data_IF_440869025037
#
_entry.id   IF_440869025037
#
_cell.length_a   1.000
_cell.length_b   1.000
_cell.length_c   1.000
_cell.angle_alpha   90.00
_cell.angle_beta   90.00
_cell.angle_gamma   90.00
#
_symmetry.space_group_name_H-M   'P 1'
#
loop_
_entity.id
_entity.type
_entity.pdbx_description
1 polymer ?
#
# COMPACT_ATOMS: atom_id res chain seq x y z
N UNK A 1 -26.19 -18.50 -3.58
CA UNK A 1 -27.46 -18.14 -3.44
C UNK A 1 -27.38 -16.76 -4.12
N UNK A 2 -28.24 -16.27 -4.93
CA UNK A 2 -28.32 -15.14 -6.13
C UNK A 2 -28.70 -14.14 -4.74
N UNK A 3 -28.01 -13.23 -4.27
CA UNK A 3 -28.54 -11.98 -3.59
C UNK A 3 -28.88 -10.62 -4.75
N UNK A 4 -29.94 -10.38 -4.77
CA UNK A 4 -30.30 -8.75 -5.28
C UNK A 4 -29.41 -7.81 -5.37
N UNK A 5 -29.07 -7.97 -6.70
CA UNK A 5 -28.42 -6.63 -7.66
C UNK A 5 -30.19 -6.16 -7.61
N UNK A 6 -30.55 -5.20 -7.20
CA UNK A 6 -31.96 -4.13 -7.39
C UNK A 6 -31.84 -3.07 -6.36
N UNK A 7 -31.00 -2.00 -5.98
CA UNK A 7 -31.54 -0.90 -5.61
C UNK A 7 -29.91 0.04 -6.07
N UNK A 8 -29.95 1.57 -7.12
CA UNK A 8 -29.02 2.13 -7.41
C UNK A 8 -27.51 2.04 -6.47
N UNK A 9 -26.79 1.87 -6.71
CA UNK A 9 -25.49 1.43 -6.14
C UNK A 9 -24.52 3.15 -5.97
N UNK A 10 -25.46 4.21 -6.16
CA UNK A 10 -24.38 5.55 -6.88
C UNK A 10 -23.99 5.67 -5.59
N UNK A 11 -24.64 5.68 -4.12
CA UNK A 11 -23.87 6.36 -3.34
C UNK A 11 -22.72 5.92 -2.42
N UNK A 12 -22.13 5.10 -3.13
CA UNK A 12 -20.90 4.40 -2.87
C UNK A 12 -20.00 4.06 -3.78
N UNK A 13 -20.11 5.00 -4.86
CA UNK A 13 -18.83 4.72 -5.62
C UNK A 13 -17.97 6.50 -5.71
N UNK A 14 -16.98 6.36 -5.47
CA UNK A 14 -16.19 7.71 -5.67
C UNK A 14 -15.34 8.18 -6.74
N UNK A 15 -14.82 8.73 -7.34
CA UNK A 15 -13.73 9.41 -8.30
C UNK A 15 -12.73 10.01 -7.78
N UNK A 16 -11.59 9.03 -7.23
CA UNK A 16 -10.98 9.68 -6.07
C UNK A 16 -9.85 10.23 -7.16
N UNK A 17 -9.61 9.29 -8.05
CA UNK A 17 -8.11 9.75 -9.02
C UNK A 17 -8.43 10.30 -10.01
N UNK A 18 -9.25 10.83 -10.47
CA UNK A 18 -9.49 11.86 -10.96
C UNK A 18 -9.31 13.36 -10.40
N UNK A 19 -9.26 13.43 -8.77
CA UNK A 19 -9.37 14.43 -7.97
C UNK A 19 -7.87 14.25 -7.58
N UNK A 20 -7.13 13.43 -7.52
CA UNK A 20 -6.05 13.34 -7.89
C UNK A 20 -5.03 14.52 -8.73
N UNK A 21 -4.39 15.44 -7.94
CA UNK A 21 -3.12 16.49 -8.80
C UNK A 21 -1.52 16.03 -8.33
N UNK A 22 -0.73 16.23 -8.78
CA UNK A 22 0.81 16.01 -8.68
C UNK A 22 0.61 17.10 -7.29
N UNK A 23 2.07 16.66 -6.70
CA UNK A 23 2.48 17.20 -5.51
C UNK A 23 3.61 17.95 -6.11
N UNK A 24 3.75 19.15 -5.64
CA UNK A 24 5.00 20.45 -5.73
C UNK A 24 6.03 19.44 -5.28
N UNK A 25 7.11 19.63 -5.56
CA UNK A 25 8.34 19.62 -5.12
C UNK A 25 8.73 20.14 -3.90
N UNK A 26 8.85 19.35 -2.59
CA UNK A 26 8.78 19.63 -1.22
C UNK A 26 9.52 20.77 -0.97
N UNK A 27 10.12 21.20 -1.45
CA UNK A 27 11.18 22.86 -1.27
C UNK A 27 9.42 23.96 -1.50
N UNK A 28 8.49 23.25 -2.29
CA UNK A 28 7.87 24.71 -2.90
C UNK A 28 6.71 24.30 -2.44
N UNK A 29 6.24 23.30 -1.86
CA UNK A 29 4.93 23.18 -0.74
C UNK A 29 4.44 23.77 0.18
N UNK A 30 5.20 25.05 0.56
CA UNK A 30 5.13 26.13 1.90
C UNK A 30 3.22 27.20 1.40
N UNK A 31 3.50 27.34 -0.17
CA UNK A 31 2.82 28.31 -0.91
C UNK A 31 2.22 27.84 -1.69
N UNK A 32 2.33 26.33 -2.67
CA UNK A 32 2.30 26.11 -3.69
C UNK A 32 0.65 24.98 -3.98
N UNK A 33 -0.21 25.56 -4.79
CA UNK A 33 -1.30 25.08 -5.24
C UNK A 33 -0.83 24.01 -6.18
N UNK A 34 -1.87 23.08 -6.12
CA UNK A 34 -1.47 21.77 -6.51
C UNK A 34 -2.73 21.87 -7.91
N UNK A 35 -1.84 22.89 -8.67
CA UNK A 35 -2.55 23.42 -10.02
C UNK A 35 -2.71 22.08 -11.21
N UNK A 36 -1.78 21.57 -11.62
CA UNK A 36 -2.10 20.88 -12.79
C UNK A 36 -2.85 19.54 -11.97
N UNK A 37 -3.01 19.12 -13.68
CA UNK A 37 -4.07 17.47 -13.66
C UNK A 37 -3.30 16.43 -14.09
N UNK A 38 -3.26 14.98 -13.60
CA UNK A 38 -2.64 14.10 -14.66
C UNK A 38 -3.74 14.19 -15.70
N UNK A 39 -2.95 13.58 -16.95
CA UNK A 39 -3.53 13.29 -17.69
C UNK A 39 -4.74 12.42 -17.95
N UNK A 40 -5.95 12.60 -18.65
CA UNK A 40 -7.07 11.40 -18.67
C UNK A 40 -7.06 9.57 -18.42
N UNK A 41 -5.66 10.02 -19.57
CA UNK A 41 -4.89 8.09 -19.84
C UNK A 41 -4.51 7.43 -19.05
N UNK A 42 -3.84 8.80 -18.09
CA UNK A 42 -3.07 7.83 -16.94
C UNK A 42 -4.18 7.59 -15.53
N UNK A 43 -5.30 8.50 -15.63
CA UNK A 43 -6.47 7.97 -14.53
C UNK A 43 -6.98 6.74 -14.97
N UNK A 44 -6.99 6.67 -16.46
CA UNK A 44 -7.51 5.56 -16.76
C UNK A 44 -6.79 4.47 -16.42
N UNK A 45 -5.72 4.34 -16.72
CA UNK A 45 -4.81 3.12 -16.47
C UNK A 45 -4.62 2.93 -14.98
N UNK A 46 -4.43 3.91 -14.36
CA UNK A 46 -4.97 3.23 -12.58
C UNK A 46 -5.98 2.61 -13.00
N UNK A 47 -7.45 3.06 -13.19
CA UNK A 47 -8.67 1.99 -13.27
C UNK A 47 -8.38 0.92 -13.35
N UNK A 48 -7.71 0.83 -14.55
CA UNK A 48 -7.60 -0.46 -15.79
C UNK A 48 -6.72 -1.38 -14.62
N UNK A 49 -5.54 -0.97 -14.28
CA UNK A 49 -4.90 -1.34 -13.53
C UNK A 49 -4.89 -2.04 -11.91
N UNK A 50 -5.72 -1.39 -11.45
CA UNK A 50 -6.43 -1.37 -10.32
C UNK A 50 -7.90 -3.09 -10.72
N UNK A 51 -8.22 -3.06 -11.67
CA UNK A 51 -9.46 -3.44 -11.63
C UNK A 51 -8.51 -5.00 -11.72
N UNK A 52 -7.32 -4.70 -12.75
CA UNK A 52 -6.97 -5.74 -13.40
C UNK A 52 -6.04 -6.93 -11.85
N UNK A 53 -5.64 -5.86 -11.68
CA UNK A 53 -4.61 -6.64 -10.32
C UNK A 53 -5.47 -7.27 -9.48
N UNK A 54 -6.45 -6.48 -8.89
CA UNK A 54 -7.18 -7.39 -7.90
C UNK A 54 -8.41 -8.39 -8.18
N UNK A 55 -8.42 -8.28 -9.52
CA UNK A 55 -8.87 -9.74 -9.92
C UNK A 55 -7.81 -10.74 -9.91
N UNK A 56 -6.88 -10.60 -10.64
CA UNK A 56 -5.77 -11.60 -10.35
C UNK A 56 -5.80 -11.97 -9.02
N UNK A 57 -5.57 -11.00 -7.67
CA UNK A 57 -5.37 -11.25 -6.57
C UNK A 57 -6.13 -12.04 -5.49
N UNK A 58 -7.78 -12.00 -6.17
CA UNK A 58 -8.67 -12.72 -6.49
C UNK A 58 -8.99 -14.58 -6.48
N UNK A 59 -8.10 -14.84 -7.95
CA UNK A 59 -8.17 -15.72 -8.41
C UNK A 59 -7.14 -16.11 -9.26
N UNK A 60 -5.15 -16.29 -9.20
CA UNK A 60 -4.34 -16.73 -9.16
C UNK A 60 -3.46 -16.77 -7.97
N UNK A 61 -3.11 -17.81 -7.90
CA UNK A 61 -2.68 -18.31 -6.66
C UNK A 61 -0.97 -17.69 -6.65
N UNK A 62 -0.86 -17.51 -7.47
CA UNK A 62 0.89 -17.39 -7.79
C UNK A 62 1.25 -15.58 -7.54
N UNK A 63 -0.17 -14.88 -7.52
CA UNK A 63 0.07 -13.84 -7.06
C UNK A 63 -0.46 -13.18 -5.71
N UNK A 64 -0.72 -14.16 -4.85
CA UNK A 64 -1.09 -14.84 -3.34
C UNK A 64 -2.74 -14.67 -3.27
N UNK A 65 -3.31 -15.31 -4.44
CA UNK A 65 -5.16 -15.32 -4.38
C UNK A 65 -5.54 -15.98 -3.04
N UNK A 66 -4.45 -16.86 -2.54
CA UNK A 66 -5.10 -17.82 -1.80
C UNK A 66 -4.76 -17.52 0.26
N UNK A 67 -3.73 -15.93 -0.09
CA UNK A 67 -2.87 -15.77 1.01
C UNK A 67 -1.87 -16.42 1.38
N UNK A 68 -0.83 -15.45 1.85
CA UNK A 68 0.51 -16.38 2.36
C UNK A 68 0.85 -16.31 3.40
N UNK A 69 1.01 -17.84 3.94
CA UNK A 69 0.99 -17.97 5.76
C UNK A 69 2.38 -16.77 6.14
N UNK A 70 2.09 -16.53 7.60
CA UNK A 70 3.45 -15.62 8.08
C UNK A 70 4.57 -16.81 8.18
N UNK A 71 4.85 -17.53 8.68
CA UNK A 71 5.61 -19.10 8.37
C UNK A 71 6.00 -19.36 7.13
N UNK A 72 5.43 -19.06 5.94
CA UNK A 72 6.04 -19.65 4.54
C UNK A 72 6.82 -18.62 4.22
N UNK A 73 7.94 -19.20 3.20
CA UNK A 73 8.86 -19.11 2.55
C UNK A 73 8.22 -18.49 1.02
N UNK A 74 7.33 -18.57 0.69
CA UNK A 74 6.51 -18.05 -0.30
C UNK A 74 6.55 -16.63 -0.50
N UNK A 75 6.99 -16.07 -1.81
CA UNK A 75 6.54 -14.51 -1.89
C UNK A 75 6.37 -14.92 -3.72
N UNK A 76 5.85 -13.26 -3.67
CA UNK A 76 5.54 -13.04 -4.93
C UNK A 76 6.09 -12.16 -5.83
N UNK A 77 6.06 -13.24 -7.30
CA UNK A 77 7.15 -12.73 -8.58
C UNK A 77 6.31 -11.81 -9.16
N UNK A 78 6.19 -10.57 -9.59
CA UNK A 78 5.99 -10.18 -10.65
C UNK A 78 6.59 -9.55 -12.11
N UNK A 79 6.96 -10.34 -12.95
CA UNK A 79 7.91 -9.51 -14.15
C UNK A 79 7.02 -9.23 -15.31
N UNK A 80 6.69 -7.77 -15.79
CA UNK A 80 6.40 -7.07 -16.70
C UNK A 80 7.12 -6.81 -17.45
N UNK A 81 6.74 -7.14 -19.08
CA UNK A 81 7.41 -6.25 -20.15
C UNK A 81 7.09 -4.99 -20.38
N UNK A 82 7.88 -3.72 -20.01
CA UNK A 82 7.54 -2.45 -20.07
C UNK A 82 7.89 -2.18 -21.81
N UNK A 83 6.46 -1.90 -22.08
CA UNK A 83 6.10 -1.70 -23.46
C UNK A 83 5.26 -0.35 -23.89
N UNK A 84 4.75 -0.91 -23.20
CA UNK A 84 3.42 0.48 -22.48
C UNK A 84 3.53 1.40 -21.49
N UNK A 85 2.70 2.32 -20.77
CA UNK A 85 2.86 2.92 -19.90
C UNK A 85 1.88 1.96 -19.02
N UNK A 86 0.64 1.09 -19.82
CA UNK A 86 0.35 0.09 -18.69
C UNK A 86 1.27 -0.73 -17.64
N UNK A 87 2.41 -1.16 -18.11
CA UNK A 87 3.03 -2.22 -17.43
C UNK A 87 3.29 -1.24 -15.68
N UNK A 88 3.54 0.18 -16.16
CA UNK A 88 3.82 0.64 -15.15
C UNK A 88 2.41 1.38 -14.13
N UNK A 89 1.37 0.84 -14.96
CA UNK A 89 -0.06 1.37 -13.98
C UNK A 89 -0.22 0.11 -13.17
N UNK A 90 0.29 -1.08 -13.14
CA UNK A 90 0.46 -2.87 -13.19
C UNK A 90 0.88 -2.58 -12.15
N UNK A 91 2.79 -2.30 -12.30
CA UNK A 91 3.23 -2.47 -11.59
C UNK A 91 3.47 -1.26 -9.88
N UNK A 92 2.72 -0.33 -10.42
CA UNK A 92 2.50 0.79 -9.00
C UNK A 92 1.47 -0.25 -8.73
N UNK A 93 -0.17 -0.73 -9.05
CA UNK A 93 -0.94 -1.28 -8.20
C UNK A 93 -0.51 -2.44 -7.81
N UNK A 94 0.45 -2.89 -8.16
CA UNK A 94 1.06 -4.77 -7.77
C UNK A 94 1.29 -4.41 -6.13
N UNK A 95 2.54 -3.03 -6.53
CA UNK A 95 3.13 -2.52 -5.31
C UNK A 95 2.26 -1.92 -4.51
N UNK A 96 0.96 -1.58 -4.32
CA UNK A 96 -0.02 -1.20 -3.18
C UNK A 96 -0.88 -1.79 -2.61
N UNK A 97 -0.88 -3.31 -3.05
CA UNK A 97 -1.74 -4.17 -2.45
C UNK A 97 -1.31 -5.71 -2.14
N UNK A 98 0.13 -6.23 -3.24
CA UNK A 98 0.32 -7.37 -2.83
C UNK A 98 1.59 -7.26 -1.38
N UNK A 99 1.42 -7.41 -0.51
CA UNK A 99 1.84 -6.98 1.21
C UNK A 99 1.18 -8.44 1.37
N UNK A 100 2.29 -9.17 2.14
CA UNK A 100 1.67 -10.58 2.81
C UNK A 100 2.74 -10.47 4.20
N UNK A 101 1.91 -11.63 5.20
CA UNK A 101 2.47 -11.05 6.87
C UNK A 101 3.67 -12.26 6.68
N UNK A 102 4.29 -12.62 6.09
CA UNK A 102 5.57 -13.72 6.24
C UNK A 102 6.72 -12.68 5.97
N UNK A 103 6.35 -11.54 5.33
CA UNK A 103 7.53 -10.50 5.24
C UNK A 103 8.73 -10.17 6.18
N UNK A 104 9.61 -10.44 6.48
CA UNK A 104 10.46 -10.18 7.67
C UNK A 104 11.29 -9.16 7.26
N UNK A 105 11.13 -7.66 7.61
CA UNK A 105 11.74 -6.92 8.19
C UNK A 105 13.38 -7.37 8.42
N UNK A 106 14.63 -7.26 7.76
CA UNK A 106 15.80 -7.33 8.09
C UNK A 106 16.13 -6.35 9.39
N UNK A 107 17.08 -6.68 9.92
CA UNK A 107 17.55 -5.93 11.01
C UNK A 107 18.37 -4.97 11.15
N UNK A 108 17.48 -4.59 10.62
CA UNK A 108 18.70 -3.15 9.59
C UNK A 108 19.87 -3.33 9.44
N UNK A 109 21.27 -3.23 9.53
CA UNK A 109 22.78 -3.15 8.79
C UNK A 109 23.20 -4.64 8.95
N UNK A 110 22.20 -5.36 9.57
CA UNK A 110 22.55 -7.09 10.28
C UNK A 110 22.12 -8.31 9.03
N UNK A 111 20.95 -7.82 9.24
CA UNK A 111 20.18 -9.22 7.98
C UNK A 111 19.52 -8.78 6.77
N UNK A 112 19.21 -8.85 5.77
CA UNK A 112 18.61 -8.81 4.42
C UNK A 112 17.17 -8.82 4.83
N UNK A 113 16.34 -7.97 4.75
CA UNK A 113 15.08 -8.42 4.48
C UNK A 113 14.68 -9.62 3.43
N UNK A 114 13.64 -10.23 4.13
CA UNK A 114 13.30 -11.88 3.31
C UNK A 114 12.02 -11.46 3.12
N UNK A 115 11.79 -12.19 2.14
CA UNK A 115 10.36 -12.42 1.68
C UNK A 115 9.06 -11.56 0.94
N UNK A 116 10.28 -10.08 0.38
CA UNK A 116 9.58 -9.18 -0.03
C UNK A 116 8.81 -9.30 -1.43
N UNK A 117 7.90 -8.99 -1.95
CA UNK A 117 7.37 -9.35 -3.18
C UNK A 117 8.16 -7.87 -3.90
N UNK A 118 8.51 -9.22 -5.41
CA UNK A 118 9.34 -8.84 -6.64
C UNK A 118 8.56 -8.31 -7.22
N UNK A 119 8.91 -7.28 -7.90
CA UNK A 119 8.39 -6.53 -9.42
C UNK A 119 9.71 -6.53 -10.25
N UNK A 120 10.14 -7.27 -10.67
CA UNK A 120 10.79 -7.38 -12.11
C UNK A 120 9.90 -6.39 -13.50
N UNK A 121 10.86 -5.20 -13.67
CA UNK A 121 10.36 -4.93 -15.17
C UNK A 121 11.61 -4.84 -16.10
N UNK A 122 11.38 -5.64 -17.19
CA UNK A 122 11.87 -5.55 -18.01
C UNK A 122 11.72 -4.71 -19.43
N UNK A 123 12.96 -3.62 -20.04
CA UNK A 123 12.50 -2.29 -20.39
C UNK A 123 13.97 -2.14 -21.47
N UNK A 124 13.66 -1.57 -22.50
CA UNK A 124 14.35 -1.21 -23.17
C UNK A 124 14.93 0.04 -23.02
N UNK A 125 16.67 0.16 -22.86
CA UNK A 125 17.08 1.05 -22.24
C UNK A 125 17.64 2.50 -23.07
N UNK A 126 17.69 1.98 -24.51
CA UNK A 126 17.51 3.20 -25.51
C UNK A 126 16.43 4.00 -25.85
N UNK A 127 15.22 3.23 -24.96
CA UNK A 127 13.88 4.47 -24.66
C UNK A 127 14.12 4.76 -23.16
N UNK A 128 14.43 4.17 -22.43
CA UNK A 128 14.34 4.57 -21.40
C UNK A 128 15.80 4.56 -20.20
N UNK A 129 16.81 5.38 -20.79
CA UNK A 129 17.73 5.63 -20.84
C UNK A 129 18.39 5.62 -19.01
N UNK A 130 17.39 6.48 -18.03
CA UNK A 130 17.19 6.38 -16.84
C UNK A 130 16.07 6.07 -15.93
N UNK A 131 16.14 4.10 -16.23
CA UNK A 131 14.77 4.02 -15.44
C UNK A 131 14.34 4.31 -14.18
N UNK A 132 15.05 4.96 -13.65
CA UNK A 132 14.76 5.56 -11.95
C UNK A 132 13.68 6.42 -12.06
N UNK A 133 14.46 7.29 -12.85
CA UNK A 133 13.55 8.75 -13.06
C UNK A 133 11.99 8.26 -13.92
N UNK A 134 12.24 7.68 -14.51
CA UNK A 134 10.92 6.84 -15.50
C UNK A 134 10.03 6.53 -14.63
N UNK A 135 10.31 5.58 -13.71
CA UNK A 135 9.70 4.81 -12.40
C UNK A 135 8.69 6.30 -11.49
N UNK A 136 9.99 7.34 -11.29
CA UNK A 136 8.83 8.28 -10.74
C UNK A 136 7.60 9.65 -11.39
N UNK A 137 7.66 9.49 -12.53
CA UNK A 137 6.84 9.95 -13.10
C UNK A 137 5.32 9.66 -12.63
N UNK A 138 4.86 10.62 -13.41
CA UNK A 138 2.89 10.72 -13.17
C UNK A 138 2.50 9.47 -11.99
N UNK A 139 3.67 9.78 -10.71
CA UNK A 139 3.30 9.01 -9.84
C UNK A 139 3.08 7.59 -9.93
N UNK A 140 4.09 6.80 -10.45
CA UNK A 140 3.79 5.27 -11.01
C UNK A 140 4.56 4.96 -9.98
N UNK A 141 5.39 4.97 -9.24
CA UNK A 141 5.82 4.43 -8.31
C UNK A 141 6.55 5.86 -7.35
N UNK A 142 6.60 6.92 -7.65
CA UNK A 142 6.89 8.22 -7.38
C UNK A 142 8.16 8.01 -6.17
N UNK A 143 7.97 8.11 -5.01
CA UNK A 143 9.07 7.99 -3.87
C UNK A 143 9.86 6.56 -3.39
N UNK A 144 9.03 5.72 -4.28
CA UNK A 144 9.55 4.41 -3.76
C UNK A 144 10.61 3.90 -4.02
N UNK A 145 11.39 4.03 -5.21
CA UNK A 145 12.46 3.80 -5.66
C UNK A 145 13.89 4.38 -4.88
N UNK A 146 13.35 5.72 -4.31
CA UNK A 146 14.56 5.94 -3.20
C UNK A 146 14.71 5.42 -2.00
N UNK A 147 13.84 4.59 -1.57
CA UNK A 147 13.80 4.00 0.03
C UNK A 147 13.68 2.23 -0.54
N UNK A 148 12.67 1.87 -1.19
CA UNK A 148 12.96 0.14 -1.95
C UNK A 148 14.41 -0.50 -2.24
N UNK A 149 14.27 -1.31 -2.32
CA UNK A 149 15.78 -2.15 -2.70
C UNK A 149 15.83 -2.29 -4.29
N UNK A 150 16.35 -1.74 -5.16
CA UNK A 150 16.19 -1.83 -6.80
C UNK A 150 17.79 -2.25 -7.04
N UNK A 151 17.92 -3.27 -8.10
CA UNK A 151 18.81 -4.20 -8.40
C UNK A 151 18.58 -3.94 -9.84
N UNK A 152 19.70 -3.44 -10.22
CA UNK A 152 19.92 -2.60 -11.88
C UNK A 152 20.52 -3.74 -12.70
N UNK A 153 19.88 -4.49 -13.45
CA UNK A 153 20.49 -6.12 -14.25
C UNK A 153 20.36 -5.82 -15.77
N UNK A 154 21.95 -6.47 -16.04
CA UNK A 154 21.54 -6.43 -17.89
C UNK A 154 21.14 -7.29 -18.45
N UNK A 155 20.13 -7.48 -19.12
CA UNK A 155 19.12 -8.13 -19.84
C UNK A 155 20.05 -9.18 -20.32
N UNK A 156 21.18 -8.92 -21.05
CA UNK A 156 21.95 -9.99 -21.65
C UNK A 156 22.93 -10.84 -20.77
N UNK A 157 23.45 -10.09 -19.99
CA UNK A 157 24.57 -10.53 -19.07
C UNK A 157 23.91 -11.29 -17.81
N UNK A 158 23.16 -10.90 -17.33
CA UNK A 158 22.04 -11.22 -16.51
C UNK A 158 22.90 -10.81 -14.98
N UNK A 159 24.26 -9.83 -15.62
CA UNK A 159 24.64 -9.30 -14.26
C UNK A 159 24.31 -8.60 -13.70
N UNK A 160 23.86 -8.14 -12.31
CA UNK A 160 23.69 -7.35 -11.67
C UNK A 160 24.83 -5.98 -11.23
N UNK A 161 24.42 -4.96 -11.87
CA UNK A 161 25.88 -3.94 -12.47
C UNK A 161 25.90 -2.92 -11.04
N UNK A 162 24.45 -2.98 -10.14
CA UNK A 162 24.55 -1.60 -9.03
C UNK A 162 23.01 -2.47 -8.41
N UNK A 163 23.09 -1.93 -7.20
CA UNK A 163 22.25 -2.74 -6.22
C UNK A 163 22.11 -1.06 -5.28
N UNK A 164 21.01 -0.48 -5.54
CA UNK A 164 20.38 0.22 -4.37
C UNK A 164 19.43 -0.08 -3.27
N UNK A 165 20.04 1.11 -2.04
CA UNK A 165 19.12 0.13 -0.75
C UNK A 165 19.10 -0.91 -0.84
N UNK A 166 20.06 -1.56 -0.33
CA UNK A 166 20.28 -2.98 -0.41
C UNK A 166 19.57 -3.96 0.81
N UNK A 167 19.58 -3.00 1.87
CA UNK A 167 18.64 -3.12 3.21
C UNK A 167 17.84 -2.05 3.75
N UNK A 168 17.07 -2.26 2.68
CA UNK A 168 15.45 -1.30 2.44
C UNK A 168 14.99 -2.16 3.35
N UNK A 169 13.93 -1.34 4.17
CA UNK A 169 13.01 -1.88 5.35
C UNK A 169 11.46 -2.22 4.08
N UNK A 170 11.07 -1.98 3.36
CA UNK A 170 10.42 -1.92 2.38
C UNK A 170 10.00 -3.32 1.82
N UNK A 171 8.64 -3.87 1.75
CA UNK A 171 8.63 -5.48 1.18
C UNK A 171 7.89 -5.28 -0.03
N UNK A 172 8.56 -4.16 -0.61
CA UNK A 172 8.60 -4.63 -2.27
C UNK A 172 9.90 -4.32 -2.54
N UNK A 173 10.57 -4.86 -3.12
CA UNK A 173 11.81 -4.98 -3.91
C UNK A 173 11.36 -4.56 -5.87
N UNK A 174 12.40 -4.25 -6.03
CA UNK A 174 12.32 -3.97 -7.81
C UNK A 174 13.57 -4.23 -8.68
N UNK A 175 12.99 -5.37 -9.62
CA UNK A 175 14.10 -5.86 -9.94
C UNK A 175 14.50 -5.10 -11.95
N UNK A 176 14.97 -4.29 -12.01
CA UNK A 176 15.69 -3.12 -13.16
C UNK A 176 16.33 -3.60 -14.38
N UNK A 177 15.66 -4.64 -15.08
CA UNK A 177 16.05 -5.74 -16.41
C UNK A 177 16.39 -4.85 -17.96
N UNK A 178 17.60 -4.28 -17.96
CA UNK A 178 17.75 -3.55 -19.04
C UNK A 178 18.00 -4.49 -20.33
N UNK A 179 17.17 -3.69 -21.71
CA UNK A 179 17.52 -4.70 -23.25
C UNK A 179 17.75 -3.35 -24.04
N UNK A 180 18.58 -3.87 -25.15
CA UNK A 180 18.87 -2.92 -26.20
C UNK A 180 17.70 -2.61 -27.08
N UNK A 181 16.25 -3.26 -26.77
CA UNK A 181 15.15 -3.24 -27.71
C UNK A 181 14.27 -3.78 -26.81
N UNK A 182 12.66 -4.09 -27.50
CA UNK A 182 11.82 -4.24 -26.00
C UNK A 182 11.10 -6.16 -27.19
N UNK A 183 12.63 -6.85 -26.94
CA UNK A 183 12.16 -8.20 -27.32
C UNK A 183 12.89 -9.03 -25.79
N UNK A 184 11.57 -9.17 -24.92
CA UNK A 184 12.28 -9.60 -23.59
C UNK A 184 12.05 -11.24 -23.61
N UNK A 185 12.08 -11.99 -24.28
CA UNK A 185 11.59 -13.79 -24.32
C UNK A 185 12.53 -14.59 -24.26
N UNK A 186 14.23 -13.34 -23.82
CA UNK A 186 15.19 -14.44 -23.20
C UNK A 186 15.08 -14.53 -21.40
N UNK A 187 13.98 -13.69 -21.26
CA UNK A 187 14.07 -13.62 -19.56
C UNK A 187 13.36 -14.64 -18.99
N UNK A 188 14.20 -15.53 -18.88
CA UNK A 188 14.35 -16.84 -17.82
C UNK A 188 14.22 -16.31 -16.42
N UNK A 189 13.26 -16.32 -15.34
CA UNK A 189 13.36 -15.93 -13.99
C UNK A 189 13.86 -17.17 -13.75
N UNK A 190 14.92 -17.01 -12.30
CA UNK A 190 15.87 -17.60 -11.58
C UNK A 190 14.76 -18.08 -10.65
N UNK A 191 13.84 -19.38 -10.95
CA UNK A 191 13.37 -20.19 -9.43
C UNK A 191 14.17 -19.59 -8.05
N UNK A 192 13.56 -18.77 -7.41
CA UNK A 192 13.96 -18.60 -6.15
C UNK A 192 13.16 -19.95 -4.79
N UNK A 193 14.67 -20.58 -4.83
CA UNK A 193 14.70 -21.69 -4.13
C UNK A 193 13.64 -21.30 -2.68
N UNK A 194 12.92 -22.34 -2.68
CA UNK A 194 11.98 -22.49 -1.35
C UNK A 194 10.68 -21.96 -1.71
N UNK A 195 10.37 -21.12 -2.53
CA UNK A 195 9.13 -20.71 -2.49
C UNK A 195 8.18 -22.18 -3.88
N UNK A 196 6.87 -22.12 -3.36
CA UNK A 196 5.92 -23.27 -4.33
C UNK A 196 5.61 -21.72 -5.42
N UNK A 197 5.41 -20.55 -5.20
CA UNK A 197 4.81 -19.49 -6.24
C UNK A 197 6.01 -19.48 -7.52
N UNK A 198 4.63 -19.85 -8.34
CA UNK A 198 5.67 -19.17 -9.99
C UNK A 198 5.85 -17.78 -10.65
N UNK A 199 6.61 -17.30 -10.95
CA UNK A 199 6.35 -16.25 -11.44
C UNK A 199 5.37 -15.74 -12.29
N UNK A 200 4.96 -14.87 -12.03
CA UNK A 200 3.66 -14.09 -12.93
C UNK A 200 4.27 -13.15 -13.88
N UNK A 201 4.02 -13.66 -15.17
CA UNK A 201 4.33 -12.96 -16.55
C UNK A 201 3.45 -11.77 -17.16
N UNK A 202 3.45 -10.58 -17.51
CA UNK A 202 2.75 -9.66 -17.17
C UNK A 202 3.51 -9.10 -18.72
N UNK A 203 3.19 -9.69 -19.91
CA UNK A 203 3.78 -9.21 -21.40
C UNK A 203 2.71 -8.76 -22.05
N UNK A 204 2.97 -8.59 -23.61
CA UNK A 204 2.60 -7.23 -24.42
C UNK A 204 1.19 -7.80 -24.91
N UNK A 205 1.02 -9.57 -24.32
CA UNK A 205 -0.50 -10.16 -24.92
C UNK A 205 -1.69 -9.89 -23.48
N UNK A 206 -0.78 -10.18 -22.71
CA UNK A 206 -1.59 -9.65 -21.22
C UNK A 206 -2.16 -8.02 -21.23
N UNK A 207 -0.96 -7.19 -21.24
CA UNK A 207 -1.21 -5.91 -21.59
C UNK A 207 -2.42 -5.24 -22.31
N UNK A 208 -2.53 -5.76 -23.77
CA UNK A 208 -3.48 -5.63 -24.68
C UNK A 208 -4.74 -5.91 -24.36
N UNK A 209 -4.87 -6.94 -23.26
CA UNK A 209 -6.11 -7.33 -22.74
C UNK A 209 -6.92 -6.61 -21.90
N UNK A 210 -5.95 -5.65 -21.25
CA UNK A 210 -6.57 -4.62 -19.88
C UNK A 210 -7.55 -4.21 -20.52
N UNK A 211 -8.71 -4.19 -20.20
CA UNK A 211 -9.79 -3.73 -20.58
C UNK A 211 -10.19 -2.42 -20.52
N UNK A 212 -10.74 -1.52 -20.76
CA UNK A 212 -10.66 -0.14 -20.32
C UNK A 212 -11.93 0.16 -19.44
N UNK A 213 -11.19 0.75 -18.06
CA UNK A 213 -12.38 0.84 -17.07
C UNK A 213 -12.01 2.49 -16.89
N UNK A 214 -13.36 3.34 -16.76
CA UNK A 214 -14.00 4.36 -15.87
C UNK A 214 -14.30 4.14 -14.73
N UNK A 215 -14.09 3.34 -14.36
CA UNK A 215 -14.90 3.28 -13.36
C UNK A 215 -14.87 3.90 -12.10
N UNK A 216 -15.93 4.49 -11.40
CA UNK A 216 -15.43 5.12 -9.72
C UNK A 216 -15.19 3.50 -9.06
N UNK A 217 -14.44 4.36 -7.77
CA UNK A 217 -13.98 3.00 -6.67
C UNK A 217 -15.24 3.07 -5.93
N UNK A 218 -15.85 1.64 -5.44
CA UNK A 218 -16.60 0.96 -4.38
C UNK A 218 -15.29 1.43 -3.01
N UNK A 219 -16.29 2.29 -2.45
CA UNK A 219 -15.72 2.69 -0.86
C UNK A 219 -16.15 2.28 0.60
N UNK A 220 -17.12 1.60 0.08
CA UNK A 220 -17.61 1.01 1.66
C UNK A 220 -16.73 0.05 2.49
N UNK A 221 -15.92 -0.40 2.14
CA UNK A 221 -14.81 -1.04 3.19
C UNK A 221 -14.02 0.01 3.19
N UNK A 222 -13.32 1.04 2.69
CA UNK A 222 -12.66 1.91 2.83
C UNK A 222 -13.41 2.85 3.52
N UNK A 223 -14.37 3.44 3.90
CA UNK A 223 -15.50 4.62 4.88
C UNK A 223 -15.17 3.45 6.13
N UNK A 224 -15.38 2.19 6.35
CA UNK A 224 -15.22 1.74 7.35
C UNK A 224 -13.80 1.62 8.29
N UNK A 225 -13.11 1.52 6.96
CA UNK A 225 -11.58 1.78 7.18
C UNK A 225 -11.13 2.88 8.11
N UNK A 226 -11.69 4.16 7.49
CA UNK A 226 -11.48 5.33 7.82
C UNK A 226 -12.06 5.52 9.60
N UNK A 227 -13.36 4.47 9.76
CA UNK A 227 -13.58 4.83 10.76
C UNK A 227 -13.11 4.47 12.27
N UNK A 228 -12.49 3.16 11.83
CA UNK A 228 -11.45 2.71 12.81
C UNK A 228 -10.30 3.54 13.03
N UNK A 229 -9.44 3.79 11.88
CA UNK A 229 -8.74 5.33 12.29
C UNK A 229 -8.65 6.11 12.88
N UNK A 230 -10.30 6.75 12.96
CA UNK A 230 -10.79 7.74 13.53
C UNK A 230 -10.71 7.00 15.10
N UNK A 231 -11.53 5.91 15.32
CA UNK A 231 -11.79 5.44 16.81
C UNK A 231 -10.02 5.56 17.56
N UNK A 232 -8.96 4.94 16.61
CA UNK A 232 -7.44 4.97 17.16
C UNK A 232 -6.93 6.36 17.42
N UNK A 233 -7.43 7.70 16.11
CA UNK A 233 -7.19 8.74 16.65
C UNK A 233 -8.00 9.59 18.12
N UNK A 234 -8.93 9.32 18.26
CA UNK A 234 -9.43 9.30 19.75
C UNK A 234 -9.33 8.88 20.54
N UNK A 235 -8.51 7.96 20.75
CA UNK A 235 -8.08 7.45 21.86
C UNK A 235 -6.57 7.48 21.98
N UNK A 236 -6.26 8.61 23.24
CA UNK A 236 -4.85 8.59 23.68
C UNK A 236 -4.35 8.04 24.88
N UNK A 237 -5.70 7.09 25.57
CA UNK A 237 -4.98 6.59 26.88
C UNK A 237 -4.51 4.76 26.65
N UNK A 238 -4.37 4.28 25.14
CA UNK A 238 -3.76 3.26 25.75
C UNK A 238 -2.03 3.17 25.38
N UNK A 239 -1.54 2.38 26.81
CA UNK A 239 -0.49 2.78 27.15
C UNK A 239 0.89 1.84 25.95
N UNK A 240 1.85 2.69 25.60
CA UNK A 240 2.31 2.40 24.59
C UNK A 240 3.23 1.56 24.45
N UNK A 241 3.42 0.99 25.55
CA UNK A 241 4.20 -0.36 25.99
C UNK A 241 4.17 -1.78 25.50
N UNK A 242 2.71 -1.99 25.64
CA UNK A 242 2.10 -3.29 24.79
C UNK A 242 1.16 -2.82 23.75
N UNK A 243 1.91 -2.89 22.63
CA UNK A 243 1.17 -1.82 21.60
C UNK A 243 0.29 -3.24 20.78
N UNK A 244 -0.06 -4.07 21.49
CA UNK A 244 -0.47 -5.52 20.51
C UNK A 244 -1.48 -6.20 21.13
N UNK A 245 -2.20 -5.26 22.08
CA UNK A 245 -2.83 -5.65 23.39
C UNK A 245 -4.48 -5.70 22.31
N UNK A 246 -4.43 -7.16 22.20
CA UNK A 246 -6.20 -7.27 21.55
C UNK A 246 -7.35 -7.00 22.23
N UNK A 247 -7.13 -7.63 23.60
CA UNK A 247 -8.67 -7.51 24.02
C UNK A 247 -8.66 -5.51 24.65
N UNK A 248 -7.66 -4.68 24.54
CA UNK A 248 -7.81 -3.26 24.45
C UNK A 248 -8.88 -2.83 23.80
N UNK A 249 -8.09 -3.18 22.41
CA UNK A 249 -8.83 -2.57 21.13
C UNK A 249 -9.86 -2.86 20.52
N UNK A 250 -9.91 -4.28 20.94
CA UNK A 250 -11.16 -4.81 20.33
C UNK A 250 -12.47 -4.85 21.44
N UNK A 251 -12.26 -4.18 22.45
CA UNK A 251 -13.32 -3.51 23.39
C UNK A 251 -13.65 -1.96 22.97
N UNK A 252 -12.68 -1.21 22.37
CA UNK A 252 -12.27 -0.16 21.93
C UNK A 252 -13.49 -0.01 20.67
N UNK A 253 -12.74 -0.98 19.33
CA UNK A 253 -13.65 -1.40 18.09
C UNK A 253 -15.46 -1.52 18.43
N UNK A 254 -15.28 -2.34 19.64
CA UNK A 254 -16.94 -2.62 19.44
C UNK A 254 -17.54 -1.50 20.20
N UNK A 255 -17.10 -0.44 20.57
CA UNK A 255 -18.26 0.48 21.65
C UNK A 255 -17.76 1.87 20.48
N UNK A 256 -16.74 1.74 20.38
CA UNK A 256 -16.47 3.13 19.68
C UNK A 256 -16.53 3.65 18.15
N UNK A 257 -16.31 2.49 17.02
CA UNK A 257 -16.81 1.92 15.55
C UNK A 257 -18.07 1.13 15.36
N UNK A 258 -18.35 0.13 15.62
CA UNK A 258 -19.14 -0.78 15.31
C UNK A 258 -20.35 -0.12 16.40
N UNK A 259 -20.90 0.16 17.34
CA UNK A 259 -22.13 0.68 17.35
C UNK A 259 -22.18 2.27 16.21
N UNK A 260 -21.56 2.87 15.96
CA UNK A 260 -21.77 4.33 15.13
C UNK A 260 -22.69 4.02 13.75
N UNK A 261 -24.16 4.94 14.14
CA UNK A 261 -25.05 5.25 12.47
C UNK A 261 -23.67 4.95 11.28
N UNK A 262 -24.46 4.76 10.32
CA UNK A 262 -24.19 4.48 8.62
C UNK A 262 -24.02 6.19 8.40
N UNK A 263 -24.77 6.86 8.78
CA UNK A 263 -24.79 8.33 8.43
C UNK A 263 -23.49 8.87 9.27
N UNK A 264 -23.08 8.57 9.92
CA UNK A 264 -21.68 9.07 11.19
C UNK A 264 -20.66 8.93 10.25
N UNK A 265 -20.76 7.48 9.88
CA UNK A 265 -19.39 7.01 8.98
C UNK A 265 -19.76 7.69 7.67
N UNK A 266 -20.88 7.72 7.26
CA UNK A 266 -20.57 8.60 5.51
C UNK A 266 -19.45 10.61 6.09
N UNK A 267 -20.55 11.08 6.67
CA UNK A 267 -20.53 12.05 7.84
C UNK A 267 -18.56 11.73 7.97
N UNK A 268 -17.76 11.53 8.77
CA UNK A 268 -16.34 11.31 8.95
C UNK A 268 -16.19 10.91 7.39
N UNK A 269 -16.38 10.37 6.76
CA UNK A 269 -15.70 9.93 5.40
C UNK A 269 -15.65 11.51 4.51
N UNK A 270 -16.77 11.83 4.47
CA UNK A 270 -17.45 13.41 3.43
C UNK A 270 -16.47 14.31 4.06
N UNK A 271 -15.85 14.44 5.56
CA UNK A 271 -15.03 15.58 6.22
C UNK A 271 -13.71 15.21 6.15
N UNK A 272 -13.24 14.04 5.73
CA UNK A 272 -11.72 14.10 4.99
C UNK A 272 -11.27 14.69 4.29
N UNK A 273 -11.92 15.27 3.20
CA UNK A 273 -11.55 15.83 2.20
C UNK A 273 -12.83 16.90 1.79
N UNK A 274 -12.92 18.33 2.07
CA UNK A 274 -13.80 18.88 1.43
C UNK A 274 -14.22 19.13 0.20
N UNK A 275 -15.47 18.64 0.13
CA UNK A 275 -16.05 18.36 -0.89
C UNK A 275 -16.30 19.63 -2.04
N UNK A 276 -15.14 20.80 -1.84
CA UNK A 276 -15.33 21.57 -2.78
C UNK A 276 -14.10 21.32 -4.25
N UNK A 277 -14.92 21.36 -5.33
CA UNK A 277 -15.21 21.13 -6.49
C UNK A 277 -13.86 21.96 -6.67
N UNK A 278 -12.93 21.41 -6.99
CA UNK A 278 -12.05 22.31 -7.49
C UNK A 278 -10.57 22.85 -6.21
N UNK A 279 -10.72 22.54 -5.04
CA UNK A 279 -9.78 22.63 -3.75
C UNK A 279 -8.28 22.49 -4.37
N UNK A 280 -7.42 23.14 -4.95
CA UNK A 280 -6.47 22.67 -5.60
C UNK A 280 -5.26 22.90 -4.09
N UNK A 281 -5.72 23.17 -2.95
CA UNK A 281 -4.65 23.24 -1.90
C UNK A 281 -3.80 22.21 -1.64
N UNK A 282 -2.58 22.23 -1.20
CA UNK A 282 -1.94 21.17 -0.66
C UNK A 282 -2.83 20.42 0.30
N UNK A 283 -3.35 20.96 1.46
CA UNK A 283 -3.95 20.40 2.07
C UNK A 283 -5.32 19.65 1.85
N UNK A 284 -5.80 20.10 0.51
CA UNK A 284 -6.92 18.78 0.10
C UNK A 284 -6.15 17.89 -0.52
N UNK A 285 -4.93 18.02 -1.20
CA UNK A 285 -4.58 16.92 -1.86
C UNK A 285 -3.83 16.02 -0.92
N UNK A 286 -3.29 16.32 -0.05
CA UNK A 286 -2.72 15.57 1.28
C UNK A 286 -3.85 14.68 1.86
N UNK A 287 -4.78 15.48 2.24
CA UNK A 287 -6.32 14.94 2.46
C UNK A 287 -6.58 13.56 1.58
N UNK A 288 -6.42 14.01 0.31
CA UNK A 288 -7.38 13.07 -0.64
C UNK A 288 -6.38 11.91 -0.58
N UNK A 289 -4.82 12.00 -0.81
CA UNK A 289 -3.88 10.60 -0.17
C UNK A 289 -4.60 9.77 0.64
N UNK A 290 -4.75 10.33 1.95
CA UNK A 290 -5.11 9.68 3.31
C UNK A 290 -6.64 8.86 3.05
N UNK A 291 -7.62 9.68 2.17
CA UNK A 291 -8.25 9.41 2.11
C UNK A 291 -8.51 7.60 0.73
N UNK A 292 -7.42 7.65 0.04
CA UNK A 292 -7.07 6.89 -0.78
C UNK A 292 -6.42 6.27 -0.35
N UNK A 293 -5.41 5.75 1.26
CA UNK A 293 -4.85 5.19 1.84
C UNK A 293 -6.27 3.96 2.33
N UNK A 294 -7.65 4.45 2.63
CA UNK A 294 -8.09 3.63 3.50
C UNK A 294 -8.85 3.05 1.93
N UNK A 295 -8.52 3.39 1.05
CA UNK A 295 -9.02 1.97 -0.19
C UNK A 295 -8.04 1.35 -0.28
N UNK A 296 -6.94 1.67 -0.47
CA UNK A 296 -5.50 0.33 -0.42
C UNK A 296 -5.07 -0.31 0.96
N UNK A 297 -5.50 0.05 1.65
CA UNK A 297 -5.82 -0.78 2.99
C UNK A 297 -6.98 -1.83 2.70
N UNK A 298 -8.25 -1.37 2.41
CA UNK A 298 -9.53 -2.33 2.10
C UNK A 298 -9.36 -3.41 1.16
N UNK A 299 -8.26 -2.56 0.05
CA UNK A 299 -7.87 -3.64 -1.15
C UNK A 299 -7.00 -4.95 -0.82
N UNK A 300 -6.07 -4.95 0.43
CA UNK A 300 -5.86 -5.77 0.77
C UNK A 300 -6.76 -6.66 1.87
N UNK A 301 -7.86 -6.32 2.84
CA UNK A 301 -8.36 -7.34 3.59
C UNK A 301 -8.54 -8.73 3.22
N UNK A 302 -8.77 -8.86 1.77
CA UNK A 302 -9.00 -10.39 2.00
C UNK A 302 -7.80 -11.23 1.34
N UNK A 303 -6.80 -10.84 0.81
CA UNK A 303 -5.60 -11.12 1.38
C UNK A 303 -4.85 -11.93 2.43
N UNK A 304 -5.18 -10.60 3.46
CA UNK A 304 -4.91 -11.00 4.75
C UNK A 304 -5.25 -11.74 5.37
N UNK A 305 -6.35 -11.82 5.25
CA UNK A 305 -7.21 -12.72 6.11
C UNK A 305 -7.18 -14.10 5.80
N UNK A 306 -7.14 -14.58 4.36
CA UNK A 306 -6.41 -15.72 4.04
C UNK A 306 -5.08 -16.23 4.60
N UNK A 307 -4.15 -15.56 4.49
CA UNK A 307 -3.16 -15.66 4.90
C UNK A 307 -2.54 -16.54 6.48
N UNK A 308 -3.96 -16.02 7.29
CA UNK A 308 -4.00 -16.11 8.72
C UNK A 308 -4.84 -17.62 8.90
N UNK A 309 -5.74 -17.87 7.89
CA UNK A 309 -6.28 -18.98 7.38
C UNK A 309 -5.51 -20.52 7.67
N UNK A 310 -6.12 -21.60 8.24
CA UNK A 310 -6.01 -22.87 7.93
C UNK A 310 -6.28 -23.11 6.28
N UNK A 311 -7.13 -22.69 6.01
CA UNK A 311 -7.42 -22.83 4.71
C UNK A 311 -8.23 -21.92 3.73
N UNK A 312 -7.70 -21.05 2.89
CA UNK A 312 -8.31 -20.28 2.11
C UNK A 312 -10.31 -19.93 2.41
N UNK A 313 -10.59 -21.16 2.11
CA UNK A 313 -12.18 -21.34 1.96
C UNK A 313 -12.52 -21.16 3.15
N UNK A 314 -11.84 -21.23 4.41
CA UNK A 314 -12.85 -21.31 5.54
C UNK A 314 -13.21 -19.86 5.87
N UNK A 315 -12.81 -18.84 4.99
CA UNK A 315 -13.54 -17.15 5.24
C UNK A 315 -15.37 -17.54 4.80
N UNK A 316 -15.67 -18.58 3.64
CA UNK A 316 -17.00 -18.79 3.67
C UNK A 316 -17.77 -19.31 4.92
N UNK A 317 -17.24 -20.25 5.67
CA UNK A 317 -17.88 -21.00 6.76
C UNK A 317 -18.00 -20.60 8.06
N UNK A 318 -16.45 -19.65 8.35
CA UNK A 318 -16.42 -19.45 9.87
C UNK A 318 -16.86 -17.66 9.92
N UNK A 319 -17.45 -17.87 11.62
CA UNK A 319 -17.95 -16.54 12.15
C UNK A 319 -17.63 -15.69 11.92
N UNK A 320 -17.50 -14.32 12.45
CA UNK A 320 -17.08 -13.23 12.72
C UNK A 320 -16.45 -13.79 13.54
N UNK A 321 -16.82 -13.85 14.81
CA UNK A 321 -16.00 -14.22 16.50
C UNK A 321 -15.26 -15.64 16.25
N UNK A 322 -15.33 -16.27 15.38
CA UNK A 322 -13.74 -17.28 15.03
C UNK A 322 -13.22 -16.63 14.06
N UNK A 323 -13.14 -15.77 13.24
CA UNK A 323 -12.34 -14.94 12.43
C UNK A 323 -11.58 -13.69 13.38
N UNK A 324 -12.22 -13.33 14.40
CA UNK A 324 -12.00 -12.67 15.36
C UNK A 324 -10.56 -13.35 16.28
N UNK A 325 -10.57 -14.00 16.41
CA UNK A 325 -10.00 -15.01 17.23
C UNK A 325 -8.60 -15.61 16.68
N UNK A 326 -9.22 -15.95 14.96
CA UNK A 326 -7.70 -16.13 14.18
C UNK A 326 -6.75 -15.17 13.72
N UNK A 327 -7.71 -13.60 13.98
CA UNK A 327 -6.88 -12.82 13.63
C UNK A 327 -6.04 -11.93 14.73
N UNK A 328 -6.95 -12.04 15.96
CA UNK A 328 -6.06 -12.00 17.65
C UNK A 328 -4.54 -13.14 17.53
N UNK A 329 -4.81 -14.14 17.33
CA UNK A 329 -3.71 -14.98 17.06
C UNK A 329 -2.40 -14.78 16.59
N UNK A 330 -2.51 -13.96 15.38
CA UNK A 330 -2.16 -13.31 14.01
C UNK A 330 -1.72 -11.79 14.29
N UNK A 331 -2.20 -11.20 15.37
CA UNK A 331 -2.06 -9.73 15.58
C UNK A 331 -0.83 -8.82 14.96
N UNK A 332 0.04 -9.77 15.77
CA UNK A 332 1.23 -9.16 15.57
C UNK A 332 1.78 -9.15 14.10
N UNK A 333 1.98 -10.31 13.41
CA UNK A 333 2.40 -10.09 11.56
C UNK A 333 1.88 -9.35 10.68
N UNK A 334 -0.25 -9.42 11.38
CA UNK A 334 -0.89 -8.66 10.54
C UNK A 334 -0.48 -7.45 10.56
N UNK A 335 -0.23 -6.69 12.01
CA UNK A 335 -0.10 -5.32 12.02
C UNK A 335 1.32 -4.95 11.47
N UNK A 336 2.27 -5.98 11.48
CA UNK A 336 3.67 -5.30 10.78
C UNK A 336 3.37 -5.22 9.31
N UNK A 337 2.88 -6.05 9.16
CA UNK A 337 2.10 -6.57 7.09
C UNK A 337 1.40 -5.24 6.62
N UNK A 338 0.57 -4.32 7.46
CA UNK A 338 -0.04 -3.24 7.25
C UNK A 338 0.81 -1.97 7.52
N UNK A 339 1.36 -1.92 7.99
CA UNK A 339 2.74 -1.27 8.27
C UNK A 339 3.77 -0.93 7.03
N UNK A 340 4.03 -2.15 6.78
CA UNK A 340 4.62 -2.49 5.44
C UNK A 340 3.93 -1.97 4.24
N UNK A 341 2.86 -1.64 3.99
CA UNK A 341 1.93 -1.34 2.83
C UNK A 341 1.77 -0.11 3.26
N UNK A 342 1.56 0.57 4.33
CA UNK A 342 1.62 1.94 4.42
C UNK A 342 3.03 2.10 3.99
N UNK A 343 3.84 1.92 4.37
CA UNK A 343 5.01 2.61 4.02
C UNK A 343 4.97 3.13 2.44
N UNK A 344 4.53 1.32 1.61
CA UNK A 344 5.04 2.00 0.29
C UNK A 344 3.80 2.97 -0.45
N UNK A 345 2.93 2.84 -0.09
CA UNK A 345 1.38 3.16 -0.22
C UNK A 345 2.12 4.95 -0.49
N UNK A 346 2.61 5.57 1.21
CA UNK A 346 2.93 6.97 1.23
C UNK A 346 4.10 7.20 0.59
N UNK A 347 4.71 6.33 0.08
CA UNK A 347 5.73 6.81 -0.75
C UNK A 347 5.36 7.06 -2.43
N UNK A 348 4.21 5.79 -2.74
CA UNK A 348 3.75 5.87 -4.44
C UNK A 348 3.19 7.05 -4.28
N UNK A 349 2.18 7.60 -3.21
CA UNK A 349 1.92 8.63 -3.02
C UNK A 349 1.98 10.13 -2.89
N UNK A 350 3.60 10.37 -3.12
CA UNK A 350 4.41 11.45 -2.85
C UNK A 350 5.04 12.14 -1.83
N UNK A 351 4.27 11.18 -0.50
CA UNK A 351 5.15 11.34 0.45
C UNK A 351 6.62 11.11 0.92
N UNK A 352 7.38 11.56 1.49
CA UNK A 352 9.07 11.03 1.95
C UNK A 352 9.49 10.34 3.40
N UNK A 353 10.31 9.76 3.92
CA UNK A 353 10.66 9.81 5.32
C UNK A 353 11.47 10.95 5.66
N UNK A 354 11.48 11.40 6.84
CA UNK A 354 12.35 12.42 7.25
C UNK A 354 13.69 12.09 6.60
N UNK A 355 14.27 13.52 6.11
CA UNK A 355 15.70 13.64 5.43
C UNK A 355 16.95 13.23 6.85
N UNK A 356 18.12 13.10 6.67
CA UNK A 356 19.01 12.96 7.93
C UNK A 356 19.27 14.34 8.89
N UNK A 357 19.10 15.12 8.50
CA UNK A 357 18.69 16.60 9.14
C UNK A 357 17.78 16.78 9.67
N UNK A 358 16.59 16.64 9.15
CA UNK A 358 15.00 16.55 9.86
C UNK A 358 15.13 15.52 10.76
N UNK A 359 15.79 14.41 10.68
CA UNK A 359 15.72 13.34 11.68
C UNK A 359 16.67 14.01 12.92
N UNK A 360 17.85 14.69 12.51
CA UNK A 360 18.55 15.01 14.01
C UNK A 360 18.15 16.35 14.51
N UNK A 361 17.05 16.97 13.77
CA UNK A 361 16.18 18.16 14.31
C UNK A 361 15.31 17.62 15.32
N UNK A 362 14.85 16.45 14.81
CA UNK A 362 13.47 15.96 15.34
C UNK A 362 13.91 15.43 17.24
N UNK A 363 15.32 14.71 16.46
CA UNK A 363 16.08 13.74 18.34
C UNK A 363 16.53 15.15 19.11
N UNK A 364 16.78 16.63 18.68
CA UNK A 364 16.44 17.66 19.80
C UNK A 364 15.48 18.29 20.47
N UNK A 365 14.37 17.96 19.98
CA UNK A 365 12.94 18.85 20.25
C UNK A 365 12.80 17.62 21.19
N UNK A 366 11.65 18.13 22.22
CA UNK A 366 10.86 17.43 23.26
C UNK A 366 9.74 18.14 23.47
N UNK A 367 8.46 17.05 23.79
CA UNK A 367 7.33 17.31 24.28
C UNK A 367 6.62 18.33 23.12
N UNK A 368 5.73 19.34 23.19
CA UNK A 368 5.29 20.23 22.38
C UNK A 368 5.90 20.68 21.44
N UNK A 369 7.07 21.03 21.50
CA UNK A 369 8.24 21.39 20.52
C UNK A 369 8.65 20.56 19.82
N UNK A 370 8.80 19.03 19.70
CA UNK A 370 8.83 17.88 19.26
C UNK A 370 7.25 17.57 18.25
N UNK A 371 6.26 17.81 18.80
CA UNK A 371 5.01 17.47 18.41
C UNK A 371 4.58 18.33 17.05
N UNK A 372 4.81 20.06 17.75
CA UNK A 372 4.76 21.08 16.81
C UNK A 372 5.79 20.82 14.90
N UNK A 373 6.92 20.57 15.29
CA UNK A 373 7.68 19.97 14.37
C UNK A 373 7.10 18.83 13.50
N UNK A 374 7.31 17.91 13.89
CA UNK A 374 6.67 16.84 13.07
C UNK A 374 5.49 16.71 12.59
N UNK A 375 4.28 17.69 12.78
CA UNK A 375 2.83 18.13 12.73
C UNK A 375 3.25 19.03 11.21
N UNK A 376 4.73 20.10 11.10
CA UNK A 376 4.88 20.93 10.20
C UNK A 376 5.08 20.10 9.09
N UNK A 377 6.08 19.30 9.18
CA UNK A 377 6.74 18.02 8.35
C UNK A 377 5.69 17.59 7.85
N UNK A 378 4.70 16.99 8.66
CA UNK A 378 3.51 15.85 8.16
C UNK A 378 2.57 16.72 7.52
N UNK A 379 2.59 18.17 7.29
CA UNK A 379 1.77 18.97 6.48
C UNK A 379 2.09 18.98 4.89
N UNK A 380 3.46 18.67 5.40
CA UNK A 380 4.29 19.12 3.62
C UNK A 380 4.89 17.75 3.20
N UNK A 381 4.29 16.87 3.91
CA UNK A 381 4.26 15.12 3.08
C UNK A 381 5.68 14.82 3.94
N UNK A 382 6.55 15.00 4.51
CA UNK A 382 7.37 14.67 5.29
C UNK A 382 6.90 13.63 6.52
N UNK A 383 6.77 12.45 6.72
CA UNK A 383 6.64 11.75 7.80
C UNK A 383 7.26 10.49 8.63
N UNK A 384 7.54 10.95 10.12
CA UNK A 384 8.31 10.19 10.74
C UNK A 384 8.34 8.97 11.01
N UNK A 385 7.13 8.35 10.54
CA UNK A 385 6.50 6.85 10.81
C UNK A 385 6.92 6.38 9.20
N UNK A 386 7.25 7.12 8.34
CA UNK A 386 7.71 6.36 7.06
C UNK A 386 9.51 5.76 7.43
N UNK A 387 9.24 4.50 8.03
CA UNK A 387 10.22 3.47 8.85
C UNK A 387 9.83 2.52 8.93
N UNK A 388 11.09 1.22 9.66
CA UNK A 388 10.72 -0.05 9.85
C UNK A 388 9.35 -0.08 11.27
N UNK A 389 8.93 -1.76 10.91
CA UNK A 389 8.11 -1.23 11.84
C UNK A 389 8.90 -1.57 13.39
N UNK A 390 10.12 -1.83 13.47
CA UNK A 390 11.11 -2.06 14.75
C UNK A 390 11.70 -0.20 15.00
N UNK A 391 11.49 0.24 14.09
CA UNK A 391 12.05 1.66 14.34
C UNK A 391 10.74 2.40 14.50
N UNK A 392 9.46 1.99 14.49
CA UNK A 392 8.41 3.07 14.60
C UNK A 392 7.81 2.76 16.15
N UNK A 393 8.03 1.21 16.49
CA UNK A 393 8.27 1.27 17.92
C UNK A 393 9.09 2.12 19.17
N UNK A 394 10.11 2.43 18.67
CA UNK A 394 11.40 3.41 19.29
C UNK A 394 11.41 4.55 18.53
N UNK A 395 10.78 4.75 17.49
CA UNK A 395 10.23 6.63 17.35
C UNK A 395 9.25 7.41 17.76
N UNK A 396 7.90 6.08 17.61
CA UNK A 396 6.55 6.97 17.95
C UNK A 396 5.51 5.67 18.34
N UNK A 397 5.68 4.75 19.17
CA UNK A 397 5.22 3.46 19.60
C UNK A 397 3.74 3.77 19.70
N UNK A 398 3.26 4.96 20.00
CA UNK A 398 1.87 4.98 20.05
C UNK A 398 0.74 5.11 18.77
N UNK A 399 1.86 5.16 17.46
CA UNK A 399 1.17 5.10 16.30
C UNK A 399 1.14 3.46 16.06
N UNK A 400 1.86 2.61 16.57
CA UNK A 400 1.42 0.94 16.25
C UNK A 400 0.19 0.56 16.41
N UNK A 401 -0.63 1.67 17.33
CA UNK A 401 -2.20 1.13 17.34
C UNK A 401 -2.93 1.06 15.91
N UNK A 402 -2.94 1.80 15.09
CA UNK A 402 -3.48 2.12 13.99
C UNK A 402 -3.55 0.78 12.70
N UNK A 403 -2.15 0.17 13.07
CA UNK A 403 -1.73 -1.14 12.33
C UNK A 403 -2.57 -1.90 13.02
N UNK A 404 -2.33 -2.62 14.64
CA UNK A 404 -3.32 -3.19 14.89
C UNK A 404 -5.14 -3.32 15.01
N UNK A 405 -5.34 -2.27 15.05
CA UNK A 405 -6.56 -1.79 15.33
C UNK A 405 -7.16 -2.19 13.83
N UNK A 406 -6.87 -1.80 12.47
CA UNK A 406 -7.12 -2.00 11.42
C UNK A 406 -7.37 -3.49 11.26
N UNK A 407 -6.20 -4.13 11.96
CA UNK A 407 -6.37 -5.56 11.33
C UNK A 407 -7.13 -6.34 12.51
N UNK A 408 -7.35 -5.63 13.66
CA UNK A 408 -8.66 -6.66 14.29
C UNK A 408 -10.00 -6.45 13.73
N UNK A 409 -9.85 -4.78 12.70
CA UNK A 409 -11.16 -4.73 11.81
C UNK A 409 -11.60 -5.39 11.12
N UNK A 410 -10.89 -6.48 10.45
CA UNK A 410 -10.74 -7.32 9.11
C UNK A 410 -11.86 -7.99 9.29
N UNK A 411 -12.53 -8.97 10.60
CA UNK A 411 -13.32 -9.77 10.68
C UNK A 411 -14.46 -8.48 10.45
N UNK A 412 -15.62 -7.40 10.94
CA UNK A 412 -16.11 -6.77 10.98
C UNK A 412 -16.34 -6.40 9.74
N UNK A 413 -15.73 -5.75 9.09
CA UNK A 413 -15.22 -4.97 7.45
C UNK A 413 -15.83 -6.11 6.70
N UNK A 414 -15.84 -7.80 6.82
CA UNK A 414 -16.09 -8.08 5.81
C UNK A 414 -16.97 -9.22 5.92
N UNK A 415 -17.85 -9.06 7.17
CA UNK A 415 -19.44 -9.29 7.42
C UNK A 415 -19.75 -8.39 7.61
N UNK A 416 -20.13 -6.84 7.57
CA UNK A 416 -21.11 -6.02 7.29
C UNK A 416 -21.67 -5.82 6.09
N UNK A 417 -21.40 -6.62 4.84
CA UNK A 417 -22.34 -6.54 3.69
C UNK A 417 -23.21 -7.87 3.13
#
# INVERSE_FOLDING_TARGET
MKMLDLNNNIGYKEDLFRKMRPLPPYEQRDFAECQDSFDEKIIEGWYCAREYVLEQLSKDKNMGADGIHPFSSDHVHVIIHYTSPMALYVARQVALVAHFPNFREGAGKKCIPEYCTKITILYNRTVHSNIIKELKKDEYLCNLPDVCKCSLVNGNTRETYEVINKQSYIDIELELVAYEDDEFNEYTPKREEGSSLQPVIIDNDVLGKISHSTQKIDVRNARRVNMVYNVGADIDNLPPDDPNTAERYGKALLYFCYQQPLEETKEKWDSLCSDKENDMTLAYQINLRNKLSNVFCSDCIPTRIKSVLDKPDDLLTKDEKELLAIVNDNLQVLAQCEHARWNVEKLILGFSPLTPEERWEDAQLFGTSRNVYRKSLKKKGHHIDLCSYQDLRRIDPGNMKYDCFLMLAIPKILRSY
#
